data_IF_167132277727
#
_entry.id   IF_167132277727
#
_cell.length_a   1.000
_cell.length_b   1.000
_cell.length_c   1.000
_cell.angle_alpha   90.00
_cell.angle_beta   90.00
_cell.angle_gamma   90.00
#
_symmetry.space_group_name_H-M   'P 1'
#
loop_
_entity.id
_entity.type
_entity.pdbx_description
1 polymer ?
#
# COMPACT_ATOMS: atom_id res chain seq x y z
N UNK A 1 1.38 10.11 -16.58
CA UNK A 1 -0.47 9.65 -16.61
C UNK A 1 -1.28 10.56 -15.96
N UNK A 2 -2.00 10.39 -16.56
CA UNK A 2 -3.62 11.50 -15.79
C UNK A 2 -4.23 10.45 -14.45
N UNK A 3 -3.95 11.32 -13.51
CA UNK A 3 -4.92 10.43 -12.11
C UNK A 3 -6.00 9.95 -12.13
N UNK A 4 -6.64 10.22 -13.51
CA UNK A 4 -8.64 9.71 -13.21
C UNK A 4 -8.40 8.69 -14.24
N UNK A 5 -7.21 7.88 -14.35
CA UNK A 5 -7.21 6.70 -14.83
C UNK A 5 -7.31 5.61 -14.24
N UNK A 6 -6.58 5.82 -13.36
CA UNK A 6 -6.21 4.66 -12.17
C UNK A 6 -7.13 4.28 -11.15
N UNK A 7 -8.22 4.98 -11.08
CA UNK A 7 -9.60 4.30 -10.31
C UNK A 7 -10.31 2.78 -10.87
N UNK A 8 -10.20 2.51 -10.17
CA UNK A 8 -10.87 1.11 -10.56
C UNK A 8 -9.61 -0.38 -10.61
N UNK A 9 -8.76 0.46 -10.87
CA UNK A 9 -7.70 -0.28 -11.77
C UNK A 9 -6.94 -1.61 -10.60
N UNK A 10 -6.61 -2.36 -10.28
CA UNK A 10 -5.79 -3.12 -8.93
C UNK A 10 -4.67 -2.81 -8.85
N UNK A 11 -4.06 -2.48 -7.56
CA UNK A 11 -2.99 -2.34 -7.11
C UNK A 11 -2.65 -3.02 -6.34
N UNK A 12 -1.49 -3.88 -6.22
CA UNK A 12 -0.72 -4.62 -5.57
C UNK A 12 0.40 -3.91 -4.96
N UNK A 13 0.52 -3.89 -3.20
CA UNK A 13 1.28 -2.93 -2.33
C UNK A 13 2.05 -4.03 -1.43
N UNK A 14 3.17 -3.60 -1.85
CA UNK A 14 4.12 -4.20 -0.49
C UNK A 14 4.89 -3.40 0.28
N UNK A 15 4.28 -3.11 1.91
CA UNK A 15 5.10 -2.32 2.72
C UNK A 15 6.26 -3.75 3.71
N UNK A 16 7.33 -2.82 3.53
CA UNK A 16 8.45 -3.18 4.03
C UNK A 16 8.92 -2.80 5.42
N UNK A 17 8.61 -3.12 6.75
CA UNK A 17 9.52 -2.12 7.79
C UNK A 17 11.04 -2.12 8.21
N UNK A 18 11.37 -1.91 8.45
CA UNK A 18 12.79 -1.70 8.76
C UNK A 18 13.47 -1.35 9.55
N UNK A 19 14.28 -1.61 11.08
CA UNK A 19 14.68 -0.63 12.19
C UNK A 19 15.68 0.14 11.49
N UNK A 20 15.96 1.09 12.22
CA UNK A 20 17.08 2.60 12.28
C UNK A 20 18.38 2.08 11.53
N UNK A 21 18.81 0.47 11.32
CA UNK A 21 19.90 -0.33 11.32
C UNK A 21 19.39 -0.82 9.56
N UNK A 22 18.43 -0.69 8.94
CA UNK A 22 18.09 -0.98 7.43
C UNK A 22 17.69 -2.73 7.89
N UNK A 23 17.67 -3.36 9.46
CA UNK A 23 17.07 -4.59 9.51
C UNK A 23 15.53 -4.80 9.33
N UNK A 24 14.74 -5.47 8.31
CA UNK A 24 13.68 -5.73 7.82
C UNK A 24 13.00 -6.34 9.77
N UNK A 25 12.07 -5.33 10.29
CA UNK A 25 11.25 -6.24 11.59
C UNK A 25 9.93 -6.72 10.91
N UNK A 26 9.46 -6.06 10.01
CA UNK A 26 8.10 -6.71 9.82
C UNK A 26 7.86 -6.68 8.13
N UNK A 27 6.60 -7.50 7.23
CA UNK A 27 6.44 -7.00 6.32
C UNK A 27 4.91 -7.19 5.83
N UNK A 28 4.23 -6.01 5.19
CA UNK A 28 2.69 -6.03 4.96
C UNK A 28 2.26 -6.33 3.52
N UNK A 29 2.27 -6.90 2.84
CA UNK A 29 1.39 -7.14 1.53
C UNK A 29 0.09 -7.17 1.10
N UNK A 30 -0.20 -6.36 0.63
CA UNK A 30 -1.91 -6.42 0.20
C UNK A 30 -2.32 -6.05 -1.03
N UNK A 31 -3.75 -6.09 -1.57
CA UNK A 31 -4.10 -6.04 -2.99
C UNK A 31 -5.32 -5.35 -3.18
N UNK A 32 -6.03 -4.33 -3.99
CA UNK A 32 -7.01 -3.79 -3.86
C UNK A 32 -7.39 -3.27 -5.33
N UNK A 33 -8.61 -2.74 -5.63
CA UNK A 33 -8.86 -1.86 -6.64
C UNK A 33 -8.85 -0.43 -6.30
N UNK A 34 -8.31 0.38 -6.60
CA UNK A 34 -8.37 2.13 -6.38
C UNK A 34 -9.72 2.66 -6.00
N UNK A 35 -9.72 2.78 -5.00
CA UNK A 35 -11.23 3.39 -5.03
C UNK A 35 -11.26 4.94 -4.95
N UNK A 36 -10.26 5.93 -4.56
CA UNK A 36 -9.84 7.39 -4.77
C UNK A 36 -8.73 7.59 -4.92
N UNK A 37 -8.16 8.84 -5.16
CA UNK A 37 -6.95 9.55 -5.81
C UNK A 37 -6.86 10.71 -4.99
N UNK A 38 -6.43 11.22 -4.36
CA UNK A 38 -5.75 12.17 -3.61
C UNK A 38 -4.77 13.09 -4.25
N UNK A 39 -4.12 14.50 -4.20
CA UNK A 39 -2.85 15.20 -4.42
C UNK A 39 -2.32 13.93 -3.79
N UNK A 40 -1.83 13.66 -3.02
CA UNK A 40 -0.96 13.21 -1.74
C UNK A 40 -0.89 11.96 -1.47
N UNK A 41 -2.13 11.08 -1.97
CA UNK A 41 -2.62 10.09 -1.67
C UNK A 41 -3.39 9.10 -2.78
N UNK A 42 -2.97 8.05 -2.52
CA UNK A 42 -3.93 6.61 -3.26
C UNK A 42 -4.57 6.12 -2.33
N UNK A 43 -5.86 6.13 -2.16
CA UNK A 43 -6.70 4.89 -1.49
C UNK A 43 -7.00 3.84 -2.23
N UNK A 44 -7.04 2.54 -1.56
CA UNK A 44 -7.26 1.50 -2.27
C UNK A 44 -8.19 0.55 -0.88
N UNK A 45 -9.18 -0.73 -1.59
CA UNK A 45 -10.13 -1.30 -0.84
C UNK A 45 -9.43 -2.59 -0.50
N UNK A 46 -8.67 -3.15 0.10
CA UNK A 46 -8.34 -4.34 0.63
C UNK A 46 -9.26 -5.19 0.19
N UNK A 47 -8.51 -6.04 -0.45
CA UNK A 47 -9.45 -7.68 -0.82
C UNK A 47 -9.35 -8.76 0.46
N UNK A 48 -8.34 -8.59 1.36
CA UNK A 48 -8.65 -9.24 2.81
C UNK A 48 -9.63 -8.76 3.24
N UNK A 49 -10.45 -7.66 3.07
CA UNK A 49 -11.27 -7.32 4.02
C UNK A 49 -10.96 -6.79 5.16
N UNK A 50 -9.59 -6.34 5.45
CA UNK A 50 -9.43 -5.69 6.49
C UNK A 50 -9.84 -3.82 6.39
N UNK A 51 -10.41 -3.11 4.96
CA UNK A 51 -10.58 -1.97 4.85
C UNK A 51 -9.85 -1.33 3.74
N UNK A 52 -10.22 0.22 3.80
CA UNK A 52 -9.26 0.94 3.05
C UNK A 52 -7.80 1.22 3.50
N UNK A 53 -6.82 1.30 2.87
CA UNK A 53 -5.62 1.75 3.03
C UNK A 53 -5.39 3.02 2.20
N UNK A 54 -4.55 3.70 2.73
CA UNK A 54 -4.24 5.12 1.95
C UNK A 54 -2.61 4.81 1.83
N UNK A 55 -1.89 4.97 0.41
CA UNK A 55 -0.25 5.24 0.93
C UNK A 55 -0.36 6.61 -0.22
N UNK A 56 0.81 6.78 -0.43
CA UNK A 56 1.59 8.07 -0.95
C UNK A 56 1.27 7.86 -2.33
N UNK A 57 0.66 9.01 -3.25
CA UNK A 57 0.74 9.05 -4.02
C UNK A 57 2.14 9.70 -5.03
N UNK A 58 3.29 8.74 -4.78
CA UNK A 58 4.37 8.64 -5.45
C UNK A 58 4.11 7.89 -7.04
N UNK A 59 4.13 8.89 -8.14
CA UNK A 59 4.22 7.88 -9.39
C UNK A 59 5.63 7.32 -9.56
N UNK A 60 6.63 7.34 -8.85
CA UNK A 60 7.90 6.72 -9.40
C UNK A 60 7.81 5.74 -8.59
N UNK A 61 7.27 5.59 -7.44
CA UNK A 61 7.24 4.21 -6.59
C UNK A 61 5.69 3.04 -7.14
N UNK A 62 5.31 3.46 -8.51
CA UNK A 62 4.14 2.92 -8.61
C UNK A 62 4.62 2.58 -10.03
N UNK A 63 5.03 1.23 -10.10
CA UNK A 63 4.92 0.30 -11.75
C UNK A 63 3.91 -0.11 -12.36
N UNK A 64 3.66 -0.46 -13.59
CA UNK A 64 2.99 -1.33 -14.15
C UNK A 64 2.84 -2.92 -13.75
N UNK A 65 2.10 -3.67 -13.49
CA UNK A 65 2.46 -4.64 -13.51
C UNK A 65 3.15 -5.54 -15.00
N UNK A 66 4.13 -6.16 -15.46
CA UNK A 66 4.50 -6.44 -16.53
C UNK A 66 3.07 -7.66 -17.13
N UNK A 67 3.34 -8.34 -16.49
CA UNK A 67 2.33 -9.60 -16.73
C UNK A 67 0.82 -9.75 -16.23
N UNK A 68 0.36 -8.64 -15.93
CA UNK A 68 -0.80 -8.20 -14.95
C UNK A 68 -0.81 -8.88 -13.76
N UNK A 69 0.01 -9.39 -13.13
CA UNK A 69 0.09 -10.67 -12.34
C UNK A 69 1.23 -10.47 -11.35
N UNK A 70 1.24 -10.73 -10.23
CA UNK A 70 1.89 -10.30 -9.04
C UNK A 70 2.06 -11.51 -8.08
N UNK A 71 3.30 -11.65 -7.62
CA UNK A 71 3.26 -13.01 -6.56
C UNK A 71 3.41 -12.28 -5.08
N UNK A 72 2.46 -13.19 -3.94
CA UNK A 72 2.54 -12.50 -2.98
C UNK A 72 3.72 -13.38 -2.58
N UNK A 73 4.19 -12.70 -1.59
CA UNK A 73 5.70 -13.71 -0.60
C UNK A 73 4.77 -14.24 0.48
N UNK A 74 4.21 -13.95 1.06
CA UNK A 74 3.33 -14.21 2.07
C UNK A 74 2.96 -15.56 2.14
N UNK A 75 1.59 -15.33 0.83
CA UNK A 75 0.82 -16.71 0.50
C UNK A 75 1.34 -17.42 -0.48
N UNK A 76 2.26 -16.97 -1.39
CA UNK A 76 2.87 -17.70 -2.54
C UNK A 76 1.60 -17.58 -3.63
N UNK A 77 0.03 -16.64 -3.23
CA UNK A 77 -0.72 -16.75 -4.42
C UNK A 77 -0.91 -15.94 -5.15
N UNK A 78 -0.74 -15.92 -7.13
CA UNK A 78 -0.57 -14.91 -7.99
C UNK A 78 -2.20 -14.65 -7.59
N UNK A 79 -1.90 -12.94 -7.85
CA UNK A 79 -3.16 -12.42 -8.08
C UNK A 79 -2.87 -10.97 -9.48
N UNK A 80 -4.23 -10.95 -9.97
CA UNK A 80 -4.28 -10.30 -11.44
C UNK A 80 -4.44 -8.83 -10.61
N UNK A 81 -3.01 -8.06 -10.65
CA UNK A 81 -3.13 -6.49 -10.62
C UNK A 81 -2.92 -5.81 -11.96
N UNK A 82 -2.98 -4.89 -12.06
CA UNK A 82 -2.58 -3.78 -13.09
C UNK A 82 -1.36 -2.61 -12.72
N UNK A 83 -0.74 -2.94 -11.29
CA UNK A 83 0.03 -2.04 -10.90
C UNK A 83 0.53 -2.57 -9.63
N UNK A 84 1.92 -2.44 -9.29
CA UNK A 84 2.36 -2.70 -8.47
C UNK A 84 3.37 -1.75 -7.74
N UNK A 85 3.09 -1.64 -6.42
CA UNK A 85 3.75 -0.42 -5.61
C UNK A 85 4.77 -1.12 -4.23
N UNK A 86 6.09 -0.75 -3.93
CA UNK A 86 6.69 -1.18 -3.39
C UNK A 86 7.54 -0.15 -2.28
N UNK A 87 7.13 0.06 -1.14
CA UNK A 87 7.14 0.69 0.21
C UNK A 87 8.12 0.21 1.11
N UNK A 88 9.40 0.54 1.56
CA UNK A 88 10.05 0.68 2.44
C UNK A 88 10.26 1.63 3.47
N UNK A 89 9.75 1.28 5.06
CA UNK A 89 9.40 2.25 5.98
C UNK A 89 9.98 2.27 7.29
N UNK A 90 10.96 3.07 7.34
CA UNK A 90 12.03 3.26 8.43
C UNK A 90 11.50 3.82 9.62
N UNK A 91 10.94 2.72 10.78
CA UNK A 91 10.69 2.71 11.82
C UNK A 91 11.69 2.92 12.81
N UNK A 92 11.76 4.17 13.30
CA UNK A 92 12.14 4.72 14.56
C UNK A 92 11.93 4.22 15.61
N UNK A 93 13.08 3.46 16.46
CA UNK A 93 12.67 2.68 17.65
C UNK A 93 12.56 3.61 18.59
N UNK A 94 12.51 5.17 18.48
CA UNK A 94 12.08 5.84 19.60
C UNK A 94 10.38 6.26 19.34
N UNK A 95 9.73 5.77 18.51
CA UNK A 95 8.35 6.22 18.46
C UNK A 95 7.69 5.02 17.69
N UNK A 96 7.61 3.98 18.69
CA UNK A 96 6.57 2.53 17.68
C UNK A 96 5.24 2.85 17.84
N UNK A 97 4.51 4.10 18.13
CA UNK A 97 3.46 4.71 18.05
C UNK A 97 3.07 5.45 17.16
N UNK A 98 4.08 5.91 16.18
CA UNK A 98 3.65 6.58 14.99
C UNK A 98 2.90 5.63 13.80
N UNK A 99 2.67 4.35 13.82
CA UNK A 99 1.82 3.13 12.95
C UNK A 99 0.42 3.64 14.09
N UNK A 100 0.61 3.80 15.06
CA UNK A 100 -0.90 4.03 15.38
C UNK A 100 -1.62 5.47 15.31
N UNK A 101 -1.18 5.46 14.46
CA UNK A 101 -2.17 7.09 14.90
C UNK A 101 -3.64 6.58 13.80
N UNK A 102 -4.28 6.40 14.73
CA UNK A 102 -5.70 5.30 15.02
C UNK A 102 -6.39 6.45 14.96
N UNK A 103 -6.35 8.01 14.12
CA UNK A 103 -7.04 9.15 14.52
C UNK A 103 -7.94 9.65 13.31
N UNK A 104 -7.15 8.95 12.34
CA UNK A 104 -7.75 9.56 11.08
C UNK A 104 -9.27 8.98 10.40
N UNK A 105 -9.48 7.68 11.07
CA UNK A 105 -10.93 6.75 11.38
C UNK A 105 -12.09 8.08 11.86
N UNK A 106 -12.62 9.18 11.02
CA UNK A 106 -13.91 10.02 11.72
C UNK A 106 -14.84 9.40 12.66
N UNK A 107 -14.50 9.84 13.42
CA UNK A 107 -16.02 10.18 15.03
C UNK A 107 -16.30 11.21 14.52
N UNK A 108 -17.44 11.06 13.51
CA UNK A 108 -18.26 12.40 13.50
C UNK A 108 -19.95 11.60 13.88
N UNK A 109 -20.03 11.88 15.65
CA UNK A 109 -20.88 12.13 15.99
C UNK A 109 -21.87 13.80 16.24
#
# INVERSE_FOLDING_TARGET
MAEQDLVGKKLFISLTYVDADGKVIDWLETHGPITEIQSDNVIIEQANGEGLIAIPNDPEGMEIAEDGECQMIESGAIVEVDYISSWTIQLDPSDPLSLLDDSQFATLH
#
